data_IF_314463560484
#
_entry.id   IF_314463560484
#
_cell.length_a   1.000
_cell.length_b   1.000
_cell.length_c   1.000
_cell.angle_alpha   90.00
_cell.angle_beta   90.00
_cell.angle_gamma   90.00
#
_symmetry.space_group_name_H-M   'P 1'
#
loop_
_entity.id
_entity.type
_entity.pdbx_description
1 polymer ?
#
# COMPACT_ATOMS: atom_id res chain seq x y z
N UNK A 1 29.41 -10.37 1.95
CA UNK A 1 30.24 -10.85 2.71
C UNK A 1 29.79 -11.83 3.11
N UNK A 2 28.65 -12.22 4.52
CA UNK A 2 28.18 -13.03 5.05
C UNK A 2 27.26 -13.92 4.58
N UNK A 3 27.35 -14.04 3.27
CA UNK A 3 26.62 -15.10 2.50
C UNK A 3 27.42 -15.80 1.98
N UNK A 4 28.83 -15.69 1.81
CA UNK A 4 30.31 -16.03 1.23
C UNK A 4 30.58 -17.35 2.03
N UNK A 5 30.73 -16.34 3.24
CA UNK A 5 30.78 -16.90 4.68
C UNK A 5 30.51 -18.32 5.21
N UNK A 6 28.99 -18.17 5.05
CA UNK A 6 28.13 -19.04 5.25
C UNK A 6 28.08 -20.38 4.17
N UNK A 7 28.24 -20.07 3.21
CA UNK A 7 28.12 -20.96 2.03
C UNK A 7 28.62 -22.30 2.20
N UNK A 8 28.10 -23.07 1.98
CA UNK A 8 27.97 -24.96 1.79
C UNK A 8 27.79 -25.16 0.54
N UNK A 9 28.93 -25.86 -0.04
CA UNK A 9 29.24 -25.75 -1.80
C UNK A 9 28.17 -27.55 -1.63
N UNK A 10 28.26 -28.45 -0.33
CA UNK A 10 28.06 -29.34 -0.55
C UNK A 10 26.41 -29.65 -0.58
N UNK A 11 25.29 -28.74 -0.29
CA UNK A 11 24.06 -28.10 -0.33
C UNK A 11 23.52 -28.39 -1.68
N UNK A 12 24.23 -28.56 -2.94
CA UNK A 12 23.72 -28.66 -4.32
C UNK A 12 22.80 -27.55 -4.44
N UNK A 13 23.35 -26.50 -3.84
CA UNK A 13 22.53 -25.21 -4.07
C UNK A 13 23.82 -24.11 -5.09
N UNK A 14 23.35 -22.79 -6.17
CA UNK A 14 24.66 -22.32 -6.73
C UNK A 14 25.01 -21.25 -5.86
N UNK A 15 26.02 -20.77 -5.43
CA UNK A 15 26.21 -19.76 -5.11
C UNK A 15 25.55 -18.52 -4.91
N UNK A 16 25.20 -18.26 -6.21
CA UNK A 16 24.16 -17.09 -7.29
C UNK A 16 23.19 -17.26 -6.00
N UNK A 17 22.40 -18.46 -6.33
CA UNK A 17 21.17 -18.47 -5.27
C UNK A 17 20.93 -18.32 -4.45
N UNK A 18 21.72 -18.83 -3.40
CA UNK A 18 21.83 -18.65 -2.10
C UNK A 18 22.89 -17.40 -1.88
N UNK A 19 23.18 -16.98 -2.31
CA UNK A 19 23.38 -15.30 -2.28
C UNK A 19 22.12 -14.35 -2.82
N UNK A 20 21.58 -14.59 -3.37
CA UNK A 20 20.21 -13.87 -4.07
C UNK A 20 19.05 -13.57 -2.69
N UNK A 21 18.82 -15.38 -1.94
CA UNK A 21 17.94 -15.34 -0.97
C UNK A 21 18.53 -14.90 -0.29
N UNK A 22 19.96 -14.55 0.63
CA UNK A 22 20.73 -14.33 1.65
C UNK A 22 20.37 -12.44 1.78
N UNK A 23 20.86 -12.22 0.45
CA UNK A 23 20.98 -10.67 0.11
C UNK A 23 19.16 -10.04 -0.09
N UNK A 24 18.37 -10.83 -0.64
CA UNK A 24 16.72 -10.52 -0.42
C UNK A 24 16.92 -10.36 1.39
N UNK A 25 16.70 -11.62 2.08
CA UNK A 25 16.52 -11.43 3.29
C UNK A 25 16.90 -10.43 4.11
N UNK A 26 18.28 -10.22 3.88
CA UNK A 26 19.21 -9.01 4.40
C UNK A 26 18.05 -7.53 4.19
N UNK A 27 17.70 -7.39 3.13
CA UNK A 27 17.50 -6.15 2.34
C UNK A 27 15.53 -5.95 3.06
N UNK A 28 15.25 -6.94 3.26
CA UNK A 28 13.91 -6.96 3.87
C UNK A 28 14.10 -6.79 5.15
N UNK A 29 15.08 -7.79 6.32
CA UNK A 29 15.04 -7.02 7.07
C UNK A 29 15.79 -5.80 7.84
N UNK A 30 16.34 -5.36 6.99
CA UNK A 30 17.02 -3.94 6.85
C UNK A 30 15.63 -2.54 6.78
N UNK A 31 14.51 -3.30 5.77
CA UNK A 31 13.40 -2.63 5.63
C UNK A 31 12.44 -2.67 6.85
N UNK A 32 12.51 -3.87 7.71
CA UNK A 32 11.90 -4.43 8.54
C UNK A 32 12.57 -3.41 9.69
N UNK A 33 13.97 -3.35 10.02
CA UNK A 33 14.52 -2.32 10.90
C UNK A 33 14.40 -1.27 10.84
N UNK A 34 13.85 -0.51 9.66
CA UNK A 34 13.85 0.86 9.41
C UNK A 34 12.47 0.94 9.39
N UNK A 35 11.35 0.19 9.48
CA UNK A 35 10.24 -0.03 9.91
C UNK A 35 9.85 0.55 11.43
N UNK A 36 9.81 2.14 11.68
CA UNK A 36 9.88 2.92 12.49
C UNK A 36 8.58 3.24 12.34
N UNK A 37 7.50 2.83 11.84
CA UNK A 37 5.68 3.26 12.17
C UNK A 37 5.53 2.16 13.00
N UNK A 38 4.89 2.96 14.58
CA UNK A 38 4.48 3.00 15.81
C UNK A 38 3.67 1.85 15.44
N UNK A 39 2.90 0.92 16.17
CA UNK A 39 1.93 -0.26 16.06
C UNK A 39 0.70 0.56 16.15
N UNK A 40 0.60 2.13 16.97
CA UNK A 40 -0.23 2.60 16.92
C UNK A 40 -0.80 3.51 15.68
N UNK A 41 -0.11 3.68 14.78
CA UNK A 41 -0.43 4.17 13.39
C UNK A 41 -0.99 3.05 12.28
N UNK A 42 -0.51 2.02 12.63
CA UNK A 42 -0.75 0.78 11.58
C UNK A 42 -2.02 0.55 12.29
N UNK A 43 -2.78 0.18 13.42
CA UNK A 43 -3.95 0.00 14.18
C UNK A 43 -4.93 1.63 13.57
N UNK A 44 -4.29 2.59 13.61
CA UNK A 44 -5.06 3.79 13.28
C UNK A 44 -5.73 3.93 11.83
N UNK A 45 -4.53 3.16 10.95
CA UNK A 45 -5.02 3.21 9.32
C UNK A 45 -6.01 2.44 9.39
N UNK A 46 -5.86 0.62 10.05
CA UNK A 46 -6.54 0.10 9.86
C UNK A 46 -8.11 0.59 10.37
N UNK A 47 -8.46 0.96 11.13
CA UNK A 47 -9.97 1.73 11.77
C UNK A 47 -10.16 2.69 11.11
N UNK A 48 -9.36 3.57 10.50
CA UNK A 48 -9.92 4.09 9.25
C UNK A 48 -10.73 3.66 7.57
N UNK A 49 -9.77 2.50 7.75
CA UNK A 49 -9.82 1.93 6.40
C UNK A 49 -11.25 1.19 6.80
N UNK A 50 -11.44 0.36 7.80
CA UNK A 50 -12.51 -0.60 7.70
C UNK A 50 -13.72 0.69 7.67
N UNK A 51 -13.82 2.15 8.30
CA UNK A 51 -14.53 3.14 8.62
C UNK A 51 -15.03 3.64 6.70
N UNK A 52 -14.29 3.93 6.21
CA UNK A 52 -14.19 4.09 4.78
C UNK A 52 -15.41 2.92 4.10
N UNK A 53 -14.73 1.76 4.34
CA UNK A 53 -15.14 0.46 4.10
C UNK A 53 -16.75 0.39 4.16
N UNK A 54 -17.11 0.40 5.67
CA UNK A 54 -18.39 0.79 5.99
C UNK A 54 -19.20 1.50 5.34
N UNK A 55 -18.71 2.90 5.34
CA UNK A 55 -19.49 3.81 5.23
C UNK A 55 -19.54 3.59 3.36
N UNK A 56 -19.19 3.17 2.43
CA UNK A 56 -19.29 2.65 1.59
C UNK A 56 -19.88 1.80 1.01
N UNK A 57 -19.78 0.73 1.66
CA UNK A 57 -21.07 -0.21 1.26
C UNK A 57 -22.17 0.24 2.01
N UNK A 58 -22.63 0.97 3.14
CA UNK A 58 -24.07 1.39 3.53
C UNK A 58 -24.66 2.61 2.27
N UNK A 59 -23.22 3.44 1.31
CA UNK A 59 -24.15 4.22 0.74
C UNK A 59 -24.19 3.24 -0.68
N UNK A 60 -22.96 2.52 -1.18
CA UNK A 60 -23.52 2.16 -2.18
C UNK A 60 -22.57 3.03 -3.42
N UNK A 61 -21.91 3.56 -2.94
CA UNK A 61 -21.13 4.87 -3.60
C UNK A 61 -19.81 5.07 -2.41
N UNK A 62 -19.10 5.70 -3.32
CA UNK A 62 -17.74 6.78 -2.35
C UNK A 62 -18.38 7.65 -1.55
N UNK A 63 -17.73 7.26 -0.29
CA UNK A 63 -18.14 8.08 0.85
C UNK A 63 -17.44 9.49 0.78
N UNK A 64 -18.19 10.37 1.18
CA UNK A 64 -17.86 12.07 1.33
C UNK A 64 -17.31 11.78 3.00
N UNK A 65 -16.33 12.79 3.16
CA UNK A 65 -15.44 13.17 4.06
C UNK A 65 -16.15 13.21 5.80
N UNK A 66 -17.57 13.93 5.52
CA UNK A 66 -18.50 13.92 6.59
C UNK A 66 -19.11 12.54 6.95
N UNK A 67 -18.95 11.74 5.79
CA UNK A 67 -19.75 10.40 6.29
C UNK A 67 -19.06 9.25 6.37
N UNK A 68 -17.87 9.77 5.95
CA UNK A 68 -16.66 8.68 6.91
C UNK A 68 -16.73 9.26 8.44
N UNK A 69 -16.09 10.21 8.21
CA UNK A 69 -16.63 10.68 10.42
C UNK A 69 -17.51 10.23 10.73
N UNK A 70 -18.61 10.64 10.50
CA UNK A 70 -19.92 10.02 10.77
C UNK A 70 -19.94 8.98 11.25
N UNK A 71 -19.63 7.65 10.54
CA UNK A 71 -19.52 6.33 10.49
C UNK A 71 -18.32 5.79 11.76
N UNK A 72 -17.50 6.69 12.13
CA UNK A 72 -16.46 6.63 12.92
C UNK A 72 -16.57 7.34 13.93
N UNK A 73 -17.96 7.90 14.62
CA UNK A 73 -18.47 9.10 15.68
C UNK A 73 -17.25 9.83 15.70
N UNK A 74 -16.57 10.64 14.91
CA UNK A 74 -16.02 11.47 14.84
C UNK A 74 -16.20 12.74 14.05
N UNK A 75 -15.75 13.95 14.40
CA UNK A 75 -15.60 15.22 13.73
C UNK A 75 -15.03 15.19 12.33
N UNK A 76 -15.20 16.32 11.17
CA UNK A 76 -14.27 15.86 9.82
C UNK A 76 -12.69 16.31 10.44
N UNK A 77 -13.24 17.17 11.22
CA UNK A 77 -11.53 17.72 11.59
C UNK A 77 -10.69 16.75 12.13
N UNK A 78 -11.46 15.94 13.08
CA UNK A 78 -10.80 14.77 13.36
C UNK A 78 -10.23 13.83 12.88
N UNK A 79 -11.54 13.58 11.75
CA UNK A 79 -10.69 12.68 10.71
C UNK A 79 -9.67 12.84 9.82
N UNK A 80 -9.66 14.47 9.11
CA UNK A 80 -8.82 15.06 8.85
C UNK A 80 -7.26 14.88 9.83
N UNK A 81 -7.28 15.30 11.02
CA UNK A 81 -6.60 14.99 11.68
C UNK A 81 -5.09 13.51 11.83
N UNK A 82 -6.37 12.64 11.49
CA UNK A 82 -6.05 10.88 11.38
C UNK A 82 -5.43 11.20 9.94
N UNK A 83 -5.82 11.78 9.05
CA UNK A 83 -5.13 11.28 7.86
C UNK A 83 -3.83 11.61 7.77
N UNK A 84 -3.70 13.12 8.55
CA UNK A 84 -2.26 13.74 8.74
C UNK A 84 -1.29 12.37 9.06
N UNK A 85 -1.90 11.68 10.11
CA UNK A 85 -1.01 10.82 10.95
C UNK A 85 -0.73 9.62 9.91
N UNK A 86 -1.61 9.24 9.33
CA UNK A 86 -1.59 7.97 8.08
C UNK A 86 -0.71 8.47 7.62
N UNK A 87 -0.43 9.50 7.19
CA UNK A 87 -0.03 10.55 5.98
C UNK A 87 1.55 10.30 5.92
N UNK A 88 2.29 10.21 7.56
CA UNK A 88 3.46 10.23 7.78
C UNK A 88 3.53 8.49 7.72
N UNK A 89 3.14 7.61 7.45
CA UNK A 89 3.12 5.98 7.02
C UNK A 89 3.49 6.06 5.60
N UNK A 90 4.75 6.51 5.13
CA UNK A 90 5.22 6.66 3.90
C UNK A 90 4.48 6.11 2.94
N UNK A 91 4.34 5.86 1.85
CA UNK A 91 3.85 5.48 0.61
C UNK A 91 4.89 3.85 -0.08
N UNK A 92 6.33 4.49 1.01
CA UNK A 92 7.36 3.60 0.64
C UNK A 92 6.98 2.17 1.24
N UNK A 93 6.38 1.91 2.24
CA UNK A 93 5.58 0.92 2.38
C UNK A 93 4.01 0.66 1.41
N UNK A 94 4.22 0.13 0.26
CA UNK A 94 3.54 -0.66 -0.84
C UNK A 94 3.38 -1.92 0.31
N UNK A 95 2.99 -1.70 1.74
CA UNK A 95 2.53 -3.05 2.24
C UNK A 95 1.22 -3.56 2.24
N UNK A 96 0.89 -3.36 1.19
CA UNK A 96 -0.74 -3.49 0.83
C UNK A 96 -0.89 -5.00 0.99
N UNK A 97 -0.23 -6.00 1.16
CA UNK A 97 -0.47 -7.12 0.87
C UNK A 97 0.80 -8.04 2.14
N UNK A 98 1.00 -7.62 2.57
CA UNK A 98 1.90 -8.15 3.54
C UNK A 98 0.43 -9.34 4.78
N UNK A 99 0.89 -10.24 4.39
CA UNK A 99 0.71 -11.74 5.38
C UNK A 99 1.84 -11.36 6.02
N UNK A 100 1.71 -11.54 7.36
CA UNK A 100 2.57 -11.32 8.62
C UNK A 100 3.54 -12.36 8.16
N UNK A 101 3.42 -13.78 7.28
CA UNK A 101 4.51 -14.66 7.51
C UNK A 101 4.34 -14.88 5.69
N UNK A 102 4.21 -13.79 4.83
CA UNK A 102 4.68 -14.19 3.44
C UNK A 102 5.36 -13.15 2.75
N UNK A 103 5.91 -13.10 1.98
CA UNK A 103 7.02 -11.84 1.24
C UNK A 103 5.99 -11.10 0.47
N UNK A 104 6.19 -9.58 0.61
CA UNK A 104 5.31 -9.18 0.10
C UNK A 104 5.23 -9.41 -1.05
N UNK A 105 4.02 -9.00 -1.41
CA UNK A 105 3.28 -9.66 -3.34
C UNK A 105 4.41 -9.07 -4.13
N UNK A 106 4.06 -7.21 -3.67
CA UNK A 106 4.58 -6.54 -4.45
C UNK A 106 6.28 -6.46 -5.66
N UNK A 107 6.67 -7.03 -4.06
CA UNK A 107 8.23 -7.52 -4.12
C UNK A 107 8.57 -9.04 -4.58
N UNK A 108 7.16 -9.59 -4.51
CA UNK A 108 7.56 -10.69 -5.55
C UNK A 108 7.15 -10.03 -7.38
N UNK A 109 6.82 -9.37 -7.44
CA UNK A 109 6.63 -8.71 -8.94
C UNK A 109 7.86 -7.94 -9.66
N UNK A 110 8.23 -7.15 -9.02
CA UNK A 110 9.13 -6.28 -8.54
C UNK A 110 10.97 -6.71 -8.92
N UNK A 111 10.98 -7.54 -8.08
CA UNK A 111 11.91 -8.40 -8.16
C UNK A 111 12.37 -9.73 -9.20
N UNK A 112 11.86 -9.88 -9.60
CA UNK A 112 11.77 -11.12 -10.76
C UNK A 112 12.19 -10.46 -12.37
N UNK A 113 13.14 -10.32 -12.77
CA UNK A 113 13.22 -9.87 -14.35
C UNK A 113 13.52 -11.34 -15.20
N UNK A 114 13.59 -12.83 -14.75
CA UNK A 114 13.70 -13.98 -15.74
C UNK A 114 13.19 -15.13 -15.67
N UNK A 115 12.11 -14.79 -14.72
CA UNK A 115 10.96 -16.15 -14.73
C UNK A 115 9.67 -16.24 -14.53
N UNK A 116 9.17 -14.65 -15.62
CA UNK A 116 7.51 -14.75 -15.70
C UNK A 116 6.99 -16.07 -16.00
N UNK A 117 6.44 -17.27 -14.72
CA UNK A 117 5.77 -18.10 -15.43
C UNK A 117 3.60 -17.70 -16.22
N UNK A 118 4.04 -18.37 -17.25
CA UNK A 118 2.34 -17.93 -17.84
C UNK A 118 1.25 -17.65 -16.51
N UNK A 119 1.72 -18.15 -15.20
CA UNK A 119 0.62 -18.07 -13.96
C UNK A 119 1.08 -16.42 -13.16
N UNK A 120 2.24 -16.54 -13.22
CA UNK A 120 3.12 -15.14 -12.41
C UNK A 120 2.31 -14.03 -13.88
N UNK A 121 2.60 -14.08 -14.86
CA UNK A 121 2.05 -13.09 -15.78
C UNK A 121 0.31 -13.08 -16.15
N UNK A 122 -0.44 -14.32 -15.73
CA UNK A 122 -1.65 -13.90 -15.73
C UNK A 122 -2.36 -13.13 -14.00
N UNK A 123 -1.14 -13.33 -12.61
CA UNK A 123 -1.35 -12.75 -12.00
C UNK A 123 -1.24 -11.16 -11.97
N UNK A 124 -0.42 -11.17 -12.40
CA UNK A 124 0.05 -9.49 -12.63
C UNK A 124 -0.91 -8.86 -13.36
N UNK A 125 -1.67 -9.60 -14.16
CA UNK A 125 -2.34 -8.92 -15.66
C UNK A 125 -3.82 -8.58 -14.40
N UNK A 126 -4.24 -9.76 -13.93
CA UNK A 126 -5.19 -9.91 -12.85
C UNK A 126 -5.27 -8.68 -11.68
N UNK A 127 -4.24 -8.36 -11.42
CA UNK A 127 -3.81 -7.47 -10.33
C UNK A 127 -4.06 -5.77 -10.82
N UNK A 128 -3.36 -5.63 -12.08
CA UNK A 128 -3.47 -4.32 -12.90
C UNK A 128 -5.03 -4.17 -13.38
N UNK A 129 -5.88 -5.08 -14.03
CA UNK A 129 -7.34 -4.65 -14.09
C UNK A 129 -7.96 -4.28 -12.91
N UNK A 130 -7.54 -4.99 -11.39
CA UNK A 130 -8.03 -4.38 -9.88
C UNK A 130 -7.83 -3.18 -9.82
N UNK A 131 -6.21 -2.67 -9.58
CA UNK A 131 -6.46 -1.75 -9.82
C UNK A 131 -6.76 -0.67 -10.46
N UNK A 132 -6.75 -0.99 -11.74
CA UNK A 132 -7.69 -0.09 -12.99
C UNK A 132 -8.69 0.47 -12.51
N UNK A 133 -9.19 -0.97 -11.95
CA UNK A 133 -11.16 -0.52 -11.75
C UNK A 133 -11.45 0.15 -10.25
N UNK A 134 -10.07 -0.17 -9.68
CA UNK A 134 -10.11 0.57 -8.34
C UNK A 134 -9.70 1.88 -8.56
N UNK A 135 -9.31 2.44 -9.43
CA UNK A 135 -8.79 3.71 -9.65
C UNK A 135 -9.98 4.82 -10.04
N UNK A 136 -10.77 3.81 -11.21
CA UNK A 136 -12.00 4.34 -11.95
C UNK A 136 -12.89 4.72 -10.98
N UNK A 137 -13.00 3.99 -9.55
CA UNK A 137 -13.95 4.45 -8.82
C UNK A 137 -13.66 5.22 -7.74
N UNK A 138 -12.87 5.69 -7.66
CA UNK A 138 -12.50 6.84 -6.66
C UNK A 138 -12.81 8.35 -7.26
N UNK A 139 -13.18 8.96 -6.06
CA UNK A 139 -13.63 10.86 -6.16
C UNK A 139 -12.31 11.24 -7.20
N UNK A 140 -12.83 12.14 -8.28
CA UNK A 140 -12.09 12.81 -9.52
C UNK A 140 -10.85 13.48 -8.88
N UNK A 141 -10.86 13.76 -7.30
CA UNK A 141 -9.90 15.09 -7.13
C UNK A 141 -8.87 13.83 -6.02
N UNK A 142 -9.41 12.47 -5.96
CA UNK A 142 -8.50 11.46 -5.46
C UNK A 142 -7.67 11.18 -6.52
N UNK A 143 -8.08 10.52 -7.59
CA UNK A 143 -7.58 10.11 -8.70
C UNK A 143 -6.69 11.26 -9.17
N UNK A 144 -6.65 12.37 -9.55
CA UNK A 144 -6.09 13.41 -9.50
C UNK A 144 -4.80 13.82 -8.95
N UNK A 145 -4.79 13.63 -7.27
CA UNK A 145 -4.07 13.50 -6.44
C UNK A 145 -2.45 12.43 -6.89
N UNK A 146 -3.20 10.97 -7.09
CA UNK A 146 -2.83 10.25 -7.50
C UNK A 146 -2.09 9.86 -8.80
N UNK A 147 -2.34 10.63 -9.26
CA UNK A 147 -1.94 10.51 -10.60
C UNK A 147 -0.35 11.37 -10.91
N UNK A 148 -0.92 13.02 -10.39
CA UNK A 148 0.36 13.74 -10.05
C UNK A 148 1.11 13.06 -9.98
N UNK A 149 0.98 12.51 -8.66
CA UNK A 149 2.26 12.22 -7.64
C UNK A 149 2.93 10.93 -8.15
N UNK A 150 2.04 9.98 -8.33
CA UNK A 150 2.81 8.66 -9.43
C UNK A 150 3.23 8.54 -10.38
N UNK A 151 2.35 9.32 -11.37
CA UNK A 151 2.54 9.23 -12.67
C UNK A 151 3.56 10.26 -13.24
N UNK A 152 2.84 11.73 -12.78
CA UNK A 152 3.85 12.43 -13.39
C UNK A 152 5.01 12.94 -12.04
N UNK A 153 5.34 12.29 -10.86
CA UNK A 153 6.02 11.99 -10.02
C UNK A 153 6.38 13.55 -9.19
N UNK A 154 5.62 14.20 -9.28
CA UNK A 154 5.30 15.57 -8.35
C UNK A 154 5.36 15.54 -7.22
N UNK A 155 5.66 16.43 -6.31
CA UNK A 155 6.33 16.27 -5.31
C UNK A 155 4.53 17.41 -4.56
N UNK A 156 4.29 16.62 -3.17
CA UNK A 156 3.15 17.08 -2.74
C UNK A 156 2.83 19.29 -2.49
N UNK A 157 4.25 19.28 -2.61
CA UNK A 157 4.05 20.82 -2.45
C UNK A 157 3.12 21.21 -4.33
N UNK A 158 4.26 21.11 -5.28
CA UNK A 158 3.74 21.22 -6.51
C UNK A 158 2.32 20.88 -6.67
N UNK A 159 1.95 19.89 -6.44
CA UNK A 159 0.22 19.27 -6.44
C UNK A 159 -0.64 20.37 -5.80
N UNK A 160 -0.07 21.31 -4.42
CA UNK A 160 -1.09 21.99 -3.95
C UNK A 160 -1.25 23.58 -4.98
N UNK A 161 0.15 23.69 -5.05
CA UNK A 161 -0.02 24.67 -5.59
C UNK A 161 -0.80 24.85 -7.70
N UNK A 162 -0.27 23.72 -8.13
CA UNK A 162 -0.94 23.07 -9.25
C UNK A 162 -2.64 23.10 -8.93
N UNK A 163 -3.29 22.02 -7.67
CA UNK A 163 -5.11 22.46 -7.48
C UNK A 163 -5.05 23.64 -6.66
N UNK A 164 -4.42 24.64 -6.25
CA UNK A 164 -5.12 26.17 -5.48
C UNK A 164 -5.15 25.41 -4.05
N UNK A 165 -4.62 24.36 -3.65
CA UNK A 165 -5.10 24.18 -1.80
C UNK A 165 -3.85 24.38 -1.32
N UNK A 166 -4.33 23.80 0.11
CA UNK A 166 -2.95 24.16 0.69
C UNK A 166 -2.29 22.17 1.04
N UNK A 167 -1.20 22.31 1.62
CA UNK A 167 -0.13 21.33 0.89
C UNK A 167 -0.49 20.12 2.21
N UNK A 168 -1.03 20.41 3.09
CA UNK A 168 -1.64 19.43 4.14
C UNK A 168 -3.43 18.81 3.52
N UNK A 169 -3.62 19.44 2.83
CA UNK A 169 -5.14 19.17 1.63
C UNK A 169 -5.06 18.06 0.94
N UNK A 170 -3.87 18.29 0.26
CA UNK A 170 -3.14 17.09 -0.93
C UNK A 170 -2.83 15.76 -0.37
N UNK A 171 -1.78 16.41 1.27
CA UNK A 171 -1.87 15.42 1.71
C UNK A 171 -2.71 14.23 2.58
N UNK A 172 -3.67 14.92 2.93
CA UNK A 172 -5.24 14.15 3.26
C UNK A 172 -5.81 13.41 2.07
N UNK A 173 -5.97 13.77 0.85
CA UNK A 173 -6.82 13.45 0.32
C UNK A 173 -5.48 12.45 -0.76
N UNK A 174 -4.18 11.62 -0.79
CA UNK A 174 -3.46 11.12 -0.99
C UNK A 174 -3.49 9.70 -0.07
N UNK A 175 -4.05 10.10 1.15
CA UNK A 175 -3.86 8.93 2.09
C UNK A 175 -5.48 8.68 2.16
N UNK A 176 -6.62 9.77 1.80
CA UNK A 176 -7.90 8.91 1.76
C UNK A 176 -8.28 7.79 0.61
N UNK A 177 -7.88 8.28 -0.80
CA UNK A 177 -7.30 7.68 -1.77
C UNK A 177 -6.54 6.52 -1.54
N UNK A 178 -5.55 6.18 -0.66
CA UNK A 178 -4.64 5.06 -0.53
C UNK A 178 -5.41 4.67 -0.01
N UNK A 179 -6.17 4.60 1.30
CA UNK A 179 -7.29 3.79 2.28
C UNK A 179 -8.17 3.19 1.53
N UNK A 180 -8.88 4.07 0.26
CA UNK A 180 -9.90 3.23 -0.53
C UNK A 180 -9.18 2.64 -1.65
N UNK A 181 -8.33 2.56 -2.25
CA UNK A 181 -7.53 1.69 -2.81
C UNK A 181 -7.50 0.21 -2.27
N UNK A 182 -7.02 0.04 -1.03
CA UNK A 182 -6.49 -0.91 -0.32
C UNK A 182 -7.62 -1.50 0.03
N UNK A 183 -8.80 -1.03 0.36
CA UNK A 183 -9.88 -1.39 1.05
C UNK A 183 -10.52 -2.21 -0.41
N UNK A 184 -10.58 -1.52 -1.87
CA UNK A 184 -11.03 -2.42 -2.93
C UNK A 184 -10.37 -3.34 -3.13
N UNK A 185 -8.56 -3.44 -3.24
CA UNK A 185 -7.99 -4.93 -3.42
C UNK A 185 -7.76 -5.52 -2.42
N UNK A 186 -8.15 -5.32 -1.45
CA UNK A 186 -8.36 -6.12 -0.21
C UNK A 186 -9.30 -7.12 0.00
N UNK A 187 -10.29 -6.08 -0.71
CA UNK A 187 -11.66 -7.05 -0.83
C UNK A 187 -11.73 -8.34 -2.03
N UNK A 188 -10.79 -8.21 -3.07
CA UNK A 188 -10.96 -8.29 -4.60
C UNK A 188 -10.00 -9.64 -4.56
N UNK A 189 -8.66 -9.45 -4.06
CA UNK A 189 -7.72 -9.52 -4.38
C UNK A 189 -7.17 -11.08 -3.13
N UNK A 190 -7.85 -12.52 -3.39
CA UNK A 190 -7.35 -13.33 -2.34
C UNK A 190 -6.06 -13.29 -1.20
N UNK A 191 -5.05 -12.97 -1.86
CA UNK A 191 -3.76 -12.94 -1.29
C UNK A 191 -3.93 -11.54 -0.35
N UNK A 192 -4.63 -10.98 -0.54
CA UNK A 192 -4.75 -9.55 0.70
C UNK A 192 -5.54 -9.94 1.55
N UNK A 193 -6.09 -10.52 2.30
CA UNK A 193 -6.67 -11.49 3.27
C UNK A 193 -5.90 -12.36 4.08
N UNK A 194 -5.09 -11.66 4.81
CA UNK A 194 -4.19 -12.55 5.44
C UNK A 194 -5.35 -13.25 6.50
N UNK A 195 -5.34 -14.31 6.76
CA UNK A 195 -6.08 -15.25 7.89
C UNK A 195 -6.37 -14.70 9.09
N UNK A 196 -7.61 -14.40 9.16
CA UNK A 196 -8.54 -14.24 10.52
C UNK A 196 -8.75 -15.28 10.95
N UNK A 197 -8.14 -16.40 11.60
CA UNK A 197 -8.52 -17.05 12.80
C UNK A 197 -7.72 -16.80 13.94
#
# INVERSE_FOLDING_TARGET
>A
IQAIDHYDPNQNVKLRTYAEYRIRGAILDSLRASDWAPRMKRKLARTLEAGVARAEQKLGRAAEEGEIAAELGMTVEEYREKLNDVAALDIGELEFLRDERESPILLKYVATPEEDSPAMQLEKTELEKLIAGAIERIPQAERTVLSLYFYEELTLREIADIMGIHFSRVSQIKSQAVLRLRNAIGQRWPGARGVSA
#
